data_IF_109442611901
#
_entry.id   IF_109442611901
#
_cell.length_a   1.000
_cell.length_b   1.000
_cell.length_c   1.000
_cell.angle_alpha   90.00
_cell.angle_beta   90.00
_cell.angle_gamma   90.00
#
_symmetry.space_group_name_H-M   'P 1'
#
loop_
_entity.id
_entity.type
_entity.pdbx_description
1 polymer ?
#
# COMPACT_ATOMS: atom_id res chain seq x y z
N UNK A 1 2.49 8.07 -8.18
CA UNK A 1 1.67 7.44 -6.04
C UNK A 1 0.61 7.96 -5.94
N UNK A 2 -0.09 8.61 -7.02
CA UNK A 2 -1.43 9.53 -6.82
C UNK A 2 -2.65 8.49 -6.25
N UNK A 3 -2.72 7.07 -6.54
CA UNK A 3 -3.92 6.83 -5.91
C UNK A 3 -3.67 6.11 -4.94
N UNK A 4 -2.59 5.60 -4.30
CA UNK A 4 -2.16 5.38 -2.52
C UNK A 4 -3.01 7.38 -2.08
N UNK A 5 -2.48 8.30 -2.41
CA UNK A 5 -2.81 9.75 -1.98
C UNK A 5 -4.24 9.62 -1.83
N UNK A 6 -4.85 9.31 -3.14
CA UNK A 6 -6.37 9.35 -3.16
C UNK A 6 -6.82 9.09 -2.47
N UNK A 7 -6.30 7.40 -2.34
CA UNK A 7 -6.99 6.97 -1.26
C UNK A 7 -6.93 7.09 0.38
N UNK A 8 -6.00 7.56 0.82
CA UNK A 8 -5.98 7.85 2.24
C UNK A 8 -6.41 9.41 2.23
N UNK A 9 -6.34 10.20 1.11
CA UNK A 9 -7.28 11.64 1.33
C UNK A 9 -8.73 10.91 1.25
N UNK A 10 -9.26 10.35 0.80
CA UNK A 10 -11.09 9.58 0.62
C UNK A 10 -11.24 8.89 2.12
N UNK A 11 -10.34 8.39 2.53
CA UNK A 11 -10.49 7.86 3.78
C UNK A 11 -10.24 8.31 5.22
N UNK A 12 -9.80 9.62 4.86
CA UNK A 12 -9.32 10.61 5.97
C UNK A 12 -8.13 10.14 6.54
N UNK A 13 -7.41 9.86 6.19
CA UNK A 13 -6.38 8.83 7.20
C UNK A 13 -4.68 8.97 6.66
N UNK A 14 -3.71 8.67 6.84
CA UNK A 14 -1.98 8.65 6.48
C UNK A 14 -2.47 7.38 5.63
N UNK A 15 -0.97 7.33 4.72
CA UNK A 15 -0.41 6.85 3.92
C UNK A 15 -0.24 5.47 4.20
N UNK A 16 0.99 5.28 5.59
CA UNK A 16 1.08 4.37 6.41
C UNK A 16 -0.48 3.41 6.87
N UNK A 17 -1.32 4.11 7.17
CA UNK A 17 -2.51 3.16 7.53
C UNK A 17 -2.96 2.20 6.67
N UNK A 18 -3.36 3.24 5.29
CA UNK A 18 -3.76 2.42 4.16
C UNK A 18 -2.78 1.19 3.68
N UNK A 19 -1.62 1.82 3.87
CA UNK A 19 -0.33 0.43 3.55
C UNK A 19 -0.87 -0.76 4.34
N UNK A 20 -0.76 -0.68 5.11
CA UNK A 20 -0.64 -1.72 6.37
C UNK A 20 -2.24 -2.59 6.33
N UNK A 21 -3.13 -1.66 6.17
CA UNK A 21 -4.48 -2.04 5.76
C UNK A 21 -4.70 -2.95 4.82
N UNK A 22 -4.41 -2.50 3.37
CA UNK A 22 -4.07 -3.20 2.38
C UNK A 22 -2.91 -4.19 2.34
N UNK A 23 -1.60 -4.14 3.26
CA UNK A 23 -1.25 -5.67 2.99
C UNK A 23 -2.17 -6.74 4.06
N UNK A 24 -2.51 -6.24 4.82
CA UNK A 24 -3.45 -7.55 5.97
C UNK A 24 -4.39 -8.00 5.16
N UNK A 25 -5.05 -7.16 4.55
CA UNK A 25 -6.31 -7.58 3.80
C UNK A 25 -6.13 -8.85 2.98
N UNK A 26 -4.28 -9.06 2.26
CA UNK A 26 -4.22 -10.25 1.70
C UNK A 26 -4.01 -11.39 2.57
N UNK A 27 -4.94 -12.39 2.17
CA UNK A 27 -5.24 -13.77 3.02
C UNK A 27 -3.94 -14.47 3.63
N UNK A 28 -2.68 -14.43 2.01
CA UNK A 28 -1.54 -15.06 2.28
C UNK A 28 -0.63 -14.47 3.51
N UNK A 29 -0.56 -12.75 3.86
CA UNK A 29 0.28 -12.23 4.89
C UNK A 29 -0.69 -12.72 6.31
N UNK A 30 0.50 -13.04 6.75
CA UNK A 30 0.13 -13.40 8.41
C UNK A 30 0.63 -12.50 9.05
N UNK A 31 1.89 -11.62 9.10
CA UNK A 31 2.42 -10.47 9.65
C UNK A 31 2.85 -9.35 8.90
N UNK A 32 2.69 -7.79 9.18
CA UNK A 32 2.97 -7.02 8.05
C UNK A 32 4.24 -6.48 9.46
N UNK A 33 5.38 -6.29 8.66
CA UNK A 33 6.60 -5.70 9.46
C UNK A 33 6.41 -4.19 8.94
N UNK A 34 6.00 -3.20 9.92
CA UNK A 34 5.99 -2.25 10.60
C UNK A 34 7.43 -1.55 10.26
N UNK A 35 8.40 -0.46 9.87
CA UNK A 35 9.00 -0.16 10.34
C UNK A 35 8.49 1.40 10.95
N UNK A 36 9.42 2.57 11.98
CA UNK A 36 8.97 3.35 12.01
C UNK A 36 10.44 4.12 12.66
N UNK A 37 10.20 5.66 12.31
CA UNK A 37 11.54 6.60 12.76
C UNK A 37 10.99 7.56 14.21
N UNK A 38 9.89 7.09 13.95
CA UNK A 38 9.39 8.50 15.14
C UNK A 38 8.16 7.92 16.06
N UNK A 39 7.27 8.53 16.52
CA UNK A 39 6.45 8.20 17.64
C UNK A 39 4.80 7.85 16.64
N UNK A 40 4.79 8.87 16.19
CA UNK A 40 3.39 9.24 15.33
C UNK A 40 3.87 8.03 13.82
N UNK A 41 4.84 7.41 13.74
CA UNK A 41 4.96 6.57 12.68
C UNK A 41 4.54 5.09 13.22
N UNK A 42 4.32 4.95 14.53
CA UNK A 42 4.06 4.15 15.24
C UNK A 42 2.72 3.80 15.21
N UNK A 43 2.46 4.92 15.82
CA UNK A 43 0.86 5.27 15.81
C UNK A 43 0.05 4.61 14.93
N UNK A 44 0.29 5.33 13.30
CA UNK A 44 0.11 4.99 12.46
C UNK A 44 -0.49 3.59 11.83
N UNK A 45 1.30 2.92 11.89
CA UNK A 45 1.52 1.90 11.33
C UNK A 45 0.60 0.45 12.43
N UNK A 46 0.50 1.39 13.88
CA UNK A 46 -1.29 0.42 14.71
C UNK A 46 -2.45 0.79 13.88
N UNK A 47 -2.76 2.58 13.82
CA UNK A 47 -4.06 2.58 13.43
C UNK A 47 -4.38 1.86 12.10
N UNK A 48 -3.27 1.60 11.04
CA UNK A 48 -3.58 0.92 9.68
C UNK A 48 -4.12 -0.91 10.69
N UNK A 49 -3.64 -1.30 11.25
CA UNK A 49 -4.35 -2.47 11.74
C UNK A 49 -5.73 -2.19 12.30
N UNK A 50 -6.35 -1.20 12.23
CA UNK A 50 -8.19 -1.21 12.72
C UNK A 50 -8.39 -0.67 11.21
N UNK A 51 -7.61 -0.31 10.78
CA UNK A 51 -8.52 0.56 9.24
C UNK A 51 -9.06 -0.56 8.08
N UNK A 52 -10.55 -0.55 7.90
CA UNK A 52 -11.36 -1.45 7.03
C UNK A 52 -11.31 -0.26 5.81
N UNK A 53 -10.73 -1.13 4.52
CA UNK A 53 -10.84 -0.48 3.17
C UNK A 53 -12.40 -1.06 2.75
N UNK A 54 -12.93 -0.03 2.17
CA UNK A 54 -13.94 -0.51 0.80
C UNK A 54 -13.67 -1.21 -0.17
N UNK A 55 -14.15 -2.04 -0.33
CA UNK A 55 -13.81 -2.90 -1.77
C UNK A 55 -13.68 -2.16 -3.18
N UNK A 56 -14.23 -1.00 -2.91
CA UNK A 56 -13.86 -0.13 -4.79
C UNK A 56 -12.26 0.37 -4.08
N UNK A 57 -11.84 1.02 -3.30
CA UNK A 57 -10.67 1.40 -3.13
C UNK A 57 -9.88 0.31 -2.71
N UNK A 58 -10.22 -0.77 -2.03
CA UNK A 58 -9.15 -2.05 -2.33
C UNK A 58 -8.76 -2.14 -3.68
N UNK A 59 -10.00 -2.57 -4.84
CA UNK A 59 -9.80 -2.57 -6.04
C UNK A 59 -9.24 -1.65 -7.36
N UNK A 60 -9.20 -0.15 -6.52
CA UNK A 60 -7.87 0.52 -7.07
C UNK A 60 -6.57 0.77 -6.43
N UNK A 61 -6.27 0.24 -5.68
CA UNK A 61 -5.25 -0.18 -4.93
C UNK A 61 -4.54 -1.83 -5.55
N UNK A 62 -5.28 -2.15 -5.55
CA UNK A 62 -5.05 -3.58 -6.78
C UNK A 62 -4.35 -2.75 -7.93
N UNK A 63 -5.22 -2.77 -8.86
CA UNK A 63 -4.66 -1.93 -10.09
C UNK A 63 -3.73 -1.27 -9.87
N UNK A 64 -3.30 -0.41 -9.05
CA UNK A 64 -2.52 0.90 -8.78
C UNK A 64 -0.99 -0.53 -8.65
N UNK A 65 -1.03 -1.37 -8.10
CA UNK A 65 0.13 -2.39 -7.36
C UNK A 65 0.36 -3.08 -8.67
N UNK A 66 -0.51 -3.46 -9.59
CA UNK A 66 -0.26 -4.58 -10.88
C UNK A 66 0.48 -3.75 -11.83
N UNK A 67 0.05 -2.25 -12.19
CA UNK A 67 0.23 -1.63 -13.05
C UNK A 67 1.55 -1.04 -12.69
N UNK A 68 1.64 -1.21 -11.33
CA UNK A 68 3.48 -0.36 -10.71
C UNK A 68 4.76 -1.52 -11.23
N UNK A 69 4.34 -2.93 -10.68
CA UNK A 69 4.50 -4.22 -11.10
C UNK A 69 5.14 -4.76 -12.33
N UNK A 70 3.92 -4.13 -13.25
CA UNK A 70 4.17 -4.56 -14.70
C UNK A 70 5.16 -3.63 -15.10
N UNK A 71 5.53 -2.17 -14.98
CA UNK A 71 6.23 -1.18 -15.15
C UNK A 71 7.64 -1.53 -14.47
N UNK A 72 7.72 -1.75 -13.53
CA UNK A 72 9.36 -2.56 -13.18
C UNK A 72 9.72 -3.50 -13.55
N UNK A 73 9.27 -4.53 -14.26
CA UNK A 73 9.58 -5.58 -14.63
C UNK A 73 9.72 -5.52 -16.32
N UNK A 74 8.95 -4.43 -16.83
CA UNK A 74 9.22 -3.79 -18.12
C UNK A 74 10.96 -3.24 -18.19
N UNK A 75 11.15 -2.11 -17.37
CA UNK A 75 11.94 -1.67 -16.91
C UNK A 75 13.38 -2.28 -16.80
N UNK A 76 12.81 -3.39 -15.98
CA UNK A 76 14.21 -4.39 -15.66
C UNK A 76 14.69 -4.98 -16.86
N UNK A 77 13.60 -5.54 -17.67
CA UNK A 77 13.82 -6.14 -19.03
C UNK A 77 14.64 -5.72 -20.20
N UNK A 78 14.06 -4.24 -20.34
CA UNK A 78 14.90 -3.20 -21.13
C UNK A 78 16.51 -3.03 -20.84
N UNK A 79 16.93 -3.60 -19.37
CA UNK A 79 18.09 -3.10 -19.03
C UNK A 79 19.19 -4.44 -19.38
N UNK A 80 18.63 -5.20 -19.46
CA UNK A 80 19.42 -6.78 -19.83
C UNK A 80 20.05 -7.27 -21.03
N UNK A 81 19.27 -6.62 -22.21
CA UNK A 81 19.18 -6.44 -23.46
C UNK A 81 20.81 -5.61 -24.20
N UNK A 82 21.48 -4.56 -23.22
CA UNK A 82 22.62 -3.81 -23.60
C UNK A 82 24.07 -4.47 -22.71
#
# INVERSE_FOLDING_TARGET
MATLDEVAAELDTTRARVLIAWSLANPAVTSVLGGAESVAHVDDNIGGTHLQIPTELMARLSEASRAHTRRRRARAAGRSGK
#
